data_IF_744416256970
#
_entry.id   IF_744416256970
#
_cell.length_a   1.000
_cell.length_b   1.000
_cell.length_c   1.000
_cell.angle_alpha   90.00
_cell.angle_beta   90.00
_cell.angle_gamma   90.00
#
_symmetry.space_group_name_H-M   'P 1'
#
loop_
_entity.id
_entity.type
_entity.pdbx_description
1 polymer ?
#
# COMPACT_ATOMS: atom_id res chain seq x y z
N UNK A 1 22.08 14.82 -10.92
CA UNK A 1 21.62 13.76 -10.85
C UNK A 1 20.25 14.29 -11.00
N UNK A 2 19.30 13.25 -11.62
CA UNK A 2 17.80 13.12 -11.40
C UNK A 2 17.46 12.52 -10.13
N UNK A 3 16.50 12.85 -9.02
CA UNK A 3 16.41 12.20 -7.78
C UNK A 3 15.36 11.57 -8.51
N UNK A 4 15.50 10.04 -8.39
CA UNK A 4 14.51 9.11 -8.72
C UNK A 4 13.21 9.55 -7.67
N UNK A 5 12.04 9.35 -8.31
CA UNK A 5 10.80 10.03 -7.11
C UNK A 5 10.51 8.82 -6.08
N UNK A 6 10.46 9.28 -4.84
CA UNK A 6 10.40 8.89 -3.91
C UNK A 6 8.85 8.08 -3.63
N UNK A 7 8.79 6.55 -4.30
CA UNK A 7 7.41 5.64 -4.14
C UNK A 7 6.67 5.99 -2.89
N UNK A 8 5.34 6.44 -2.94
CA UNK A 8 4.34 6.95 -1.43
C UNK A 8 3.35 6.90 -1.22
N UNK A 9 3.15 5.99 0.16
CA UNK A 9 2.33 5.63 0.05
C UNK A 9 0.97 5.75 1.16
N UNK A 10 -0.30 6.25 1.43
CA UNK A 10 -0.99 6.04 2.72
C UNK A 10 -1.65 5.50 2.50
N UNK A 11 -1.53 4.70 4.09
CA UNK A 11 -2.34 3.45 4.95
C UNK A 11 -3.40 4.49 5.58
N UNK A 12 -4.54 3.98 5.16
CA UNK A 12 -5.55 4.08 6.35
C UNK A 12 -6.53 3.21 6.81
N UNK A 13 -6.58 2.68 7.92
CA UNK A 13 -7.26 1.76 8.97
C UNK A 13 -8.15 1.51 9.25
N UNK A 14 -9.33 1.15 9.45
CA UNK A 14 -10.66 1.40 9.96
C UNK A 14 -10.90 -0.30 10.87
N UNK A 15 -10.76 -0.14 12.18
CA UNK A 15 -11.61 -0.82 13.30
C UNK A 15 -13.10 -1.19 13.16
N UNK A 16 -13.38 -2.24 12.78
CA UNK A 16 -15.01 -2.57 12.52
C UNK A 16 -15.47 -3.14 13.85
N UNK A 17 -15.43 -3.85 14.79
CA UNK A 17 -15.46 -4.26 15.64
C UNK A 17 -14.66 -4.72 17.11
N UNK A 18 -15.08 -4.73 18.09
CA UNK A 18 -14.53 -5.30 18.93
C UNK A 18 -14.46 -6.99 19.22
N UNK A 19 -15.30 -7.33 18.85
CA UNK A 19 -16.02 -8.86 19.17
C UNK A 19 -15.12 -9.60 18.14
N UNK A 20 -14.65 -9.38 16.96
CA UNK A 20 -14.14 -10.23 15.77
C UNK A 20 -13.10 -9.10 15.54
N UNK A 21 -11.30 -9.09 15.24
CA UNK A 21 -10.08 -8.49 14.98
C UNK A 21 -10.44 -8.16 13.39
N UNK A 22 -11.79 -7.66 12.98
CA UNK A 22 -11.50 -7.17 11.74
C UNK A 22 -11.05 -5.25 11.24
N UNK A 23 -10.10 -5.79 10.48
CA UNK A 23 -9.57 -4.48 10.59
C UNK A 23 -10.27 -4.78 8.83
N UNK A 24 -10.50 -3.21 8.21
CA UNK A 24 -10.46 -2.25 6.79
C UNK A 24 -9.08 -2.09 6.91
N UNK A 25 -8.49 -1.93 5.52
CA UNK A 25 -6.86 -1.33 5.33
C UNK A 25 -7.17 -0.55 3.75
N UNK A 26 -7.52 0.35 3.89
CA UNK A 26 -7.35 1.01 2.31
C UNK A 26 -5.79 1.08 2.04
N UNK A 27 -5.21 0.89 1.21
CA UNK A 27 -3.58 1.68 0.28
C UNK A 27 -4.00 2.48 -0.26
N UNK A 28 -3.75 3.74 -0.11
CA UNK A 28 -3.30 5.02 -1.27
C UNK A 28 -1.55 4.99 -1.93
N UNK A 29 -1.64 4.43 -3.66
CA UNK A 29 -0.89 5.09 -4.33
C UNK A 29 -0.64 6.51 -4.72
N UNK A 30 0.13 7.01 -3.77
CA UNK A 30 0.09 9.00 -4.35
C UNK A 30 0.40 9.00 -5.67
N UNK A 31 1.50 8.45 -6.39
CA UNK A 31 1.94 9.19 -7.65
C UNK A 31 0.24 8.29 -8.67
N UNK A 32 0.01 7.45 -8.09
CA UNK A 32 -0.66 7.26 -9.27
C UNK A 32 -2.22 6.97 -8.99
N UNK A 33 -2.88 7.46 -7.80
CA UNK A 33 -3.96 7.82 -6.92
C UNK A 33 -4.89 6.27 -7.11
N UNK A 34 -3.94 5.01 -7.35
CA UNK A 34 -4.76 4.98 -7.13
C UNK A 34 -4.89 3.93 -5.73
N UNK A 35 -6.66 3.75 -5.02
CA UNK A 35 -6.88 2.70 -4.14
C UNK A 35 -6.81 1.37 -4.42
N UNK A 36 -6.11 0.65 -3.24
CA UNK A 36 -6.70 -0.87 -3.00
C UNK A 36 -7.18 -0.97 -1.50
N UNK A 37 -7.77 -2.66 -1.48
CA UNK A 37 -8.30 -2.49 0.09
C UNK A 37 -8.05 -4.07 0.14
N UNK A 38 -8.12 -4.21 1.60
CA UNK A 38 -7.46 -5.29 2.23
C UNK A 38 -8.52 -5.44 3.74
N UNK A 39 -8.21 -6.43 3.76
CA UNK A 39 -9.23 -7.30 5.25
C UNK A 39 -7.99 -7.29 6.46
N UNK A 40 -6.79 -7.30 6.00
CA UNK A 40 -5.64 -7.72 6.82
C UNK A 40 -4.52 -6.44 6.47
N UNK A 41 -3.83 -5.95 7.55
CA UNK A 41 -2.84 -5.09 7.29
C UNK A 41 -1.32 -5.73 6.59
N UNK A 42 -1.12 -6.65 6.90
CA UNK A 42 0.07 -8.05 6.37
C UNK A 42 -0.54 -7.35 4.84
N UNK A 43 -1.25 -7.84 4.18
CA UNK A 43 -1.74 -7.68 2.91
C UNK A 43 -1.51 -6.77 2.13
N UNK A 44 -2.05 -5.36 2.79
CA UNK A 44 -1.38 -3.77 2.73
C UNK A 44 0.07 -4.02 2.54
N UNK A 45 0.87 -4.41 3.86
CA UNK A 45 2.09 -4.26 2.74
C UNK A 45 3.12 -4.97 2.36
N UNK A 46 2.54 -6.14 1.82
CA UNK A 46 2.80 -7.16 0.95
C UNK A 46 2.79 -6.85 -0.28
N UNK A 47 1.64 -5.89 -0.79
CA UNK A 47 1.40 -5.89 -2.04
C UNK A 47 2.60 -4.37 -2.01
N UNK A 48 2.32 -3.30 -0.85
CA UNK A 48 3.48 -2.19 -0.91
C UNK A 48 5.04 -3.17 -1.47
N UNK A 49 5.72 -3.87 -0.91
CA UNK A 49 6.27 -4.46 -1.37
C UNK A 49 6.48 -4.57 -2.67
N UNK A 50 5.49 -5.34 -3.14
CA UNK A 50 6.08 -5.89 -4.71
C UNK A 50 5.32 -4.63 -5.97
N UNK A 51 5.07 -4.08 -5.51
CA UNK A 51 4.72 -2.43 -6.14
C UNK A 51 6.81 -1.86 -6.23
N UNK A 52 7.24 -1.73 -5.01
CA UNK A 52 8.56 -1.14 -5.13
C UNK A 52 8.76 -1.68 -6.00
N UNK A 53 9.09 -3.32 -5.71
CA UNK A 53 10.38 -4.21 -6.45
C UNK A 53 9.76 -4.28 -8.28
N UNK A 54 8.05 -3.99 -8.33
CA UNK A 54 8.56 -3.98 -9.87
C UNK A 54 8.43 -2.52 -10.15
N UNK A 55 8.52 -1.65 -9.56
CA UNK A 55 9.47 -0.44 -10.75
C UNK A 55 10.69 -0.75 -10.55
N UNK A 56 11.31 -1.02 -9.20
CA UNK A 56 12.78 -1.51 -9.70
C UNK A 56 13.28 -2.48 -10.63
N UNK A 57 12.15 -3.33 -11.37
CA UNK A 57 12.78 -4.19 -12.02
C UNK A 57 12.41 -3.14 -13.49
N UNK A 58 11.05 -2.89 -13.72
CA UNK A 58 10.75 -1.84 -15.30
C UNK A 58 11.85 -1.12 -15.19
N UNK A 59 13.25 -0.55 -14.69
CA UNK A 59 14.45 0.37 -14.77
C UNK A 59 15.25 -0.44 -14.96
N UNK A 60 15.60 -1.47 -15.34
CA UNK A 60 16.64 -2.24 -15.19
C UNK A 60 16.89 -2.64 -16.56
#
# INVERSE_FOLDING_TARGET
>A
MAIEPITSFVVRCQHLSEEGSQVKVKLTHVQSQKDIYFDQLDEAFETMKEIVEKHETEKR
#
